data_IF_367292949337
#
_entry.id   IF_367292949337
#
_cell.length_a   1.000
_cell.length_b   1.000
_cell.length_c   1.000
_cell.angle_alpha   90.00
_cell.angle_beta   90.00
_cell.angle_gamma   90.00
#
_symmetry.space_group_name_H-M   'P 1'
#
loop_
_entity.id
_entity.type
_entity.pdbx_description
1 polymer ?
#
# COMPACT_ATOMS: atom_id res chain seq x y z
N UNK A 1 13.01 2.33 -0.96
CA UNK A 1 14.09 2.50 -0.61
C UNK A 1 14.52 2.00 0.35
N UNK A 2 15.64 0.87 1.04
CA UNK A 2 15.93 0.92 2.14
C UNK A 2 17.84 0.28 1.83
N UNK A 3 18.61 0.82 2.00
CA UNK A 3 20.20 0.00 1.72
C UNK A 3 19.99 -0.83 3.40
N UNK A 4 19.58 -1.95 2.86
CA UNK A 4 20.20 -3.15 4.45
C UNK A 4 21.28 -3.70 3.78
N UNK A 5 22.59 -4.01 5.07
CA UNK A 5 23.58 -5.08 4.95
C UNK A 5 23.39 -6.16 4.50
N UNK A 6 21.95 -6.64 5.20
CA UNK A 6 21.12 -8.26 4.73
C UNK A 6 20.35 -8.69 3.60
N UNK A 7 20.81 -7.68 2.35
CA UNK A 7 19.91 -7.72 1.02
C UNK A 7 19.05 -7.09 0.81
N UNK A 8 18.37 -7.15 -0.50
CA UNK A 8 17.15 -6.40 -1.02
C UNK A 8 16.35 -7.38 -0.46
N UNK A 9 15.33 -6.52 0.62
CA UNK A 9 13.78 -7.36 1.24
C UNK A 9 12.89 -6.38 0.46
N UNK A 10 12.27 -6.75 -0.20
CA UNK A 10 10.91 -6.15 -0.92
C UNK A 10 11.96 -5.22 -2.30
N UNK A 11 11.85 -5.97 -3.54
CA UNK A 11 11.48 -4.96 -4.80
C UNK A 11 10.62 -4.54 -5.55
N UNK A 12 9.70 -4.32 -4.74
CA UNK A 12 8.10 -3.38 -5.40
C UNK A 12 8.05 -2.91 -6.68
N UNK A 13 7.51 -3.05 -7.89
CA UNK A 13 7.63 -1.76 -9.02
C UNK A 13 6.94 -0.67 -8.32
N UNK A 14 7.77 -0.09 -8.90
CA UNK A 14 6.77 1.29 -8.60
C UNK A 14 6.48 1.89 -9.69
N UNK A 15 4.90 1.29 -9.73
CA UNK A 15 3.90 1.69 -10.75
C UNK A 15 3.87 3.56 -11.30
N UNK A 16 4.20 4.34 -10.73
CA UNK A 16 4.36 5.87 -11.08
C UNK A 16 5.15 5.84 -11.77
N UNK A 17 6.83 5.28 -11.44
CA UNK A 17 8.20 5.23 -12.29
C UNK A 17 8.07 4.49 -13.66
N UNK A 18 7.18 3.20 -12.99
CA UNK A 18 7.09 2.47 -14.62
C UNK A 18 5.71 3.29 -15.75
N UNK A 19 5.26 3.80 -15.45
CA UNK A 19 3.91 4.45 -16.13
C UNK A 19 5.17 6.66 -16.41
N UNK A 20 5.69 6.72 -15.70
CA UNK A 20 6.52 7.82 -16.64
C UNK A 20 7.54 7.17 -17.74
N UNK A 21 8.14 6.22 -17.26
CA UNK A 21 8.82 5.74 -18.18
C UNK A 21 8.04 5.06 -20.09
N UNK A 22 7.47 4.59 -19.87
CA UNK A 22 6.25 4.19 -20.93
C UNK A 22 6.10 5.84 -21.44
N UNK A 23 5.64 7.01 -21.16
CA UNK A 23 5.28 8.19 -21.32
C UNK A 23 6.40 8.74 -21.75
N UNK A 24 7.73 8.42 -21.56
CA UNK A 24 9.09 9.17 -21.95
C UNK A 24 9.39 8.19 -23.33
N UNK A 25 9.23 6.75 -23.02
CA UNK A 25 9.91 6.08 -24.23
C UNK A 25 8.98 6.50 -25.44
N UNK A 26 7.78 6.47 -25.18
CA UNK A 26 7.12 6.93 -26.32
C UNK A 26 7.00 7.90 -26.91
N UNK A 27 7.10 9.24 -26.37
CA UNK A 27 8.09 10.23 -26.57
C UNK A 27 9.67 10.87 -27.04
N UNK A 28 10.61 9.47 -27.45
CA UNK A 28 11.38 9.41 -28.35
C UNK A 28 12.90 10.10 -26.79
N UNK A 29 12.33 10.02 -25.46
CA UNK A 29 13.53 10.19 -24.13
C UNK A 29 13.39 8.87 -24.02
N UNK A 30 14.96 8.99 -23.98
CA UNK A 30 15.97 7.25 -23.49
C UNK A 30 15.63 7.63 -21.83
N UNK A 31 15.81 6.41 -21.06
CA UNK A 31 15.87 6.64 -19.94
C UNK A 31 16.20 4.94 -19.15
N UNK A 32 17.35 5.15 -18.45
CA UNK A 32 17.63 3.81 -17.49
C UNK A 32 16.58 3.54 -16.59
N UNK A 33 16.50 2.57 -15.59
CA UNK A 33 15.78 2.60 -14.61
C UNK A 33 16.50 1.82 -13.45
N UNK A 34 16.30 2.51 -12.37
CA UNK A 34 17.08 1.52 -11.24
C UNK A 34 16.36 1.51 -9.91
N UNK A 35 16.76 0.44 -9.30
CA UNK A 35 16.13 0.56 -7.84
C UNK A 35 16.79 0.34 -6.55
N UNK A 36 17.04 1.59 -5.95
CA UNK A 36 18.16 1.41 -4.67
C UNK A 36 17.77 0.51 -3.23
N UNK A 37 16.47 -0.45 -3.94
CA UNK A 37 16.65 -0.88 -2.96
C UNK A 37 17.59 -2.20 -3.00
N UNK A 38 18.00 -2.38 -4.35
CA UNK A 38 19.04 -3.31 -5.21
C UNK A 38 20.27 -3.03 -4.13
N UNK A 39 20.60 -1.78 -3.50
CA UNK A 39 22.06 -1.47 -3.06
C UNK A 39 22.24 -2.42 -2.30
N UNK A 40 23.75 -2.45 -2.02
CA UNK A 40 23.97 -2.63 -0.36
C UNK A 40 25.06 -1.94 0.26
N UNK A 41 25.67 -0.92 -0.67
CA UNK A 41 26.42 0.55 -0.47
C UNK A 41 26.10 2.07 -0.95
N UNK A 42 26.54 2.58 -0.28
CA UNK A 42 25.69 4.05 -1.14
C UNK A 42 26.96 4.23 -2.30
N UNK A 43 27.91 3.32 -2.56
CA UNK A 43 29.23 3.67 -3.39
C UNK A 43 28.70 2.87 -4.82
N UNK A 44 28.31 2.11 -4.58
CA UNK A 44 27.37 1.32 -5.93
C UNK A 44 26.47 2.22 -6.66
N UNK A 45 26.00 3.09 -5.52
CA UNK A 45 25.11 4.12 -6.22
C UNK A 45 26.02 5.27 -7.16
N UNK A 46 26.99 5.32 -6.95
CA UNK A 46 28.24 6.82 -7.50
C UNK A 46 28.79 5.92 -8.52
N UNK A 47 28.72 4.35 -9.08
CA UNK A 47 29.23 4.14 -10.28
C UNK A 47 27.93 4.38 -11.20
N UNK A 48 26.97 3.99 -10.44
CA UNK A 48 25.75 3.59 -11.31
C UNK A 48 25.23 5.23 -12.02
N UNK A 49 25.01 6.05 -11.33
CA UNK A 49 24.68 7.67 -11.92
C UNK A 49 25.83 8.11 -12.61
N UNK A 50 27.39 7.93 -12.60
CA UNK A 50 28.11 8.64 -12.69
C UNK A 50 27.54 8.94 -15.07
N UNK A 51 27.72 10.25 -15.72
CA UNK A 51 27.46 10.43 -16.45
C UNK A 51 26.01 10.51 -17.08
N UNK A 52 24.93 10.81 -15.88
CA UNK A 52 23.71 11.19 -16.34
C UNK A 52 23.65 12.18 -16.21
N UNK A 53 22.66 13.47 -17.12
CA UNK A 53 22.46 14.71 -16.99
C UNK A 53 21.23 14.98 -16.36
N UNK A 54 20.25 13.92 -15.61
CA UNK A 54 19.15 13.53 -15.14
C UNK A 54 18.88 12.93 -14.40
N UNK A 55 18.50 12.87 -13.17
CA UNK A 55 18.05 11.98 -12.14
C UNK A 55 16.51 12.24 -11.81
N UNK A 56 15.84 11.07 -11.96
CA UNK A 56 14.12 11.07 -11.63
C UNK A 56 14.23 10.28 -10.51
N UNK A 57 13.35 10.72 -9.38
CA UNK A 57 13.50 9.92 -7.77
C UNK A 57 11.58 10.06 -7.62
N UNK A 58 11.11 9.29 -7.55
CA UNK A 58 9.53 9.41 -7.09
C UNK A 58 10.00 9.22 -5.13
N UNK A 59 9.53 10.21 -4.76
CA UNK A 59 9.70 10.19 -3.07
C UNK A 59 8.56 10.26 -2.14
N UNK A 60 8.57 9.11 -1.79
CA UNK A 60 7.71 8.57 -0.09
C UNK A 60 8.21 9.30 1.17
N UNK A 61 7.53 9.66 2.29
CA UNK A 61 7.68 9.86 3.23
C UNK A 61 8.92 9.28 3.95
N UNK A 62 8.34 7.66 3.86
CA UNK A 62 9.28 6.91 4.43
C UNK A 62 11.04 6.69 3.90
N UNK A 63 10.67 7.41 2.53
CA UNK A 63 11.86 7.35 1.74
C UNK A 63 12.54 8.49 1.57
N UNK A 64 12.43 9.27 2.18
CA UNK A 64 12.66 11.31 1.84
C UNK A 64 14.10 11.13 2.12
N UNK A 65 14.35 10.78 3.60
CA UNK A 65 15.74 10.50 3.94
C UNK A 65 16.93 9.95 2.55
N UNK A 66 16.71 9.04 2.28
CA UNK A 66 16.85 7.81 1.19
C UNK A 66 17.29 9.07 -0.14
N UNK A 67 16.24 9.54 -0.31
CA UNK A 67 16.14 10.50 -2.17
C UNK A 67 16.91 11.30 -1.16
N UNK A 68 16.91 12.12 -0.17
CA UNK A 68 17.73 12.98 -0.25
C UNK A 68 19.92 12.96 -0.08
N UNK A 69 19.90 11.48 0.18
CA UNK A 69 21.36 11.05 -0.01
C UNK A 69 21.73 10.54 -1.17
N UNK A 70 20.43 10.15 -2.12
CA UNK A 70 20.99 9.87 -3.15
C UNK A 70 21.05 10.89 -4.21
N UNK A 71 20.19 12.17 -4.17
CA UNK A 71 20.46 13.03 -4.66
C UNK A 71 21.86 13.60 -4.61
N UNK A 72 22.77 13.78 -3.33
CA UNK A 72 23.62 14.27 -2.63
C UNK A 72 24.75 13.39 -3.52
N UNK A 73 24.63 12.30 -3.72
CA UNK A 73 25.41 11.94 -4.44
C UNK A 73 25.58 11.74 -5.85
N UNK A 74 24.63 12.25 -6.29
CA UNK A 74 24.20 12.69 -8.30
C UNK A 74 24.79 13.56 -8.33
N UNK A 75 24.54 14.73 -7.04
CA UNK A 75 25.17 16.26 -7.48
C UNK A 75 27.07 15.93 -7.50
N UNK A 76 27.23 15.10 -6.69
CA UNK A 76 28.83 15.17 -6.50
C UNK A 76 29.66 14.83 -7.51
N UNK A 77 28.76 13.52 -7.83
CA UNK A 77 28.98 12.69 -9.41
C UNK A 77 28.77 13.65 -10.54
N UNK A 78 27.65 14.53 -11.12
CA UNK A 78 27.27 15.02 -11.91
C UNK A 78 27.53 16.67 -11.58
N UNK A 79 28.48 17.46 -11.44
CA UNK A 79 28.13 18.99 -10.99
C UNK A 79 27.13 19.55 -11.38
N UNK A 80 26.82 19.16 -12.75
CA UNK A 80 25.86 19.88 -13.70
C UNK A 80 24.23 19.81 -14.06
N UNK A 81 24.73 17.88 -12.97
CA UNK A 81 23.30 17.33 -13.63
C UNK A 81 22.22 18.01 -12.49
N UNK A 82 20.91 17.58 -12.66
CA UNK A 82 19.95 17.83 -12.49
C UNK A 82 18.78 16.81 -11.58
N UNK A 83 18.57 17.08 -10.85
CA UNK A 83 17.94 16.46 -9.99
C UNK A 83 15.98 16.57 -9.64
N UNK A 84 15.32 16.00 -10.18
CA UNK A 84 13.80 16.44 -10.45
C UNK A 84 13.18 15.61 -9.63
N UNK A 85 12.24 15.31 -9.15
CA UNK A 85 11.31 14.68 -7.92
C UNK A 85 10.09 14.64 -7.90
N UNK A 86 9.05 13.73 -7.03
CA UNK A 86 8.07 14.40 -7.32
C UNK A 86 7.36 12.58 -6.41
N UNK A 87 6.00 12.39 -6.57
CA UNK A 87 5.78 11.50 -6.02
C UNK A 87 4.84 12.00 -4.75
N UNK A 88 4.38 10.96 -3.62
CA UNK A 88 3.55 10.96 -2.24
C UNK A 88 4.05 12.64 -1.53
N UNK A 89 5.04 12.24 -0.89
CA UNK A 89 5.89 13.38 -0.32
C UNK A 89 6.34 14.83 -0.33
N UNK A 90 6.59 14.51 -2.45
CA UNK A 90 6.67 16.10 -2.93
C UNK A 90 5.24 16.58 -3.02
N UNK A 91 3.98 16.05 -2.80
CA UNK A 91 2.45 16.39 -2.80
C UNK A 91 2.36 16.78 -1.18
N UNK A 92 2.39 16.10 -0.73
CA UNK A 92 1.91 16.65 0.96
C UNK A 92 3.03 17.21 1.80
N UNK A 93 4.35 17.17 1.95
CA UNK A 93 5.32 18.11 1.83
C UNK A 93 6.24 19.13 1.50
N UNK A 94 5.72 19.98 0.81
CA UNK A 94 6.23 20.43 -0.78
C UNK A 94 7.38 21.47 0.32
N UNK A 95 7.45 21.65 1.38
CA UNK A 95 8.45 22.96 2.29
C UNK A 95 9.59 21.88 2.79
N UNK A 96 8.71 20.51 2.80
CA UNK A 96 10.40 20.09 3.43
C UNK A 96 11.36 19.47 1.88
N UNK A 97 10.65 19.13 1.02
CA UNK A 97 11.31 19.05 -0.39
C UNK A 97 11.93 20.04 -0.88
N UNK A 98 11.08 21.54 -0.96
CA UNK A 98 12.19 22.92 -1.06
C UNK A 98 13.29 22.89 -0.41
N UNK A 99 13.45 22.83 0.98
CA UNK A 99 13.92 22.81 1.81
C UNK A 99 15.43 22.37 1.34
N UNK A 100 15.53 21.14 0.55
CA UNK A 100 16.59 20.89 -0.15
C UNK A 100 16.90 20.91 -1.30
N UNK A 101 18.17 21.81 -1.34
CA UNK A 101 18.89 22.66 -2.25
C UNK A 101 19.16 21.93 -3.57
N UNK A 102 19.80 20.49 -3.11
CA UNK A 102 19.82 19.39 -4.30
C UNK A 102 18.71 18.90 -4.86
N UNK A 103 17.45 19.32 -4.87
CA UNK A 103 16.31 18.92 -5.80
C UNK A 103 15.99 20.03 -6.26
N UNK A 104 16.43 19.96 -8.16
CA UNK A 104 16.25 21.00 -8.59
C UNK A 104 14.56 21.57 -9.08
N UNK A 105 14.19 20.37 -9.71
CA UNK A 105 12.65 20.39 -9.61
C UNK A 105 11.60 19.44 -8.74
N UNK A 106 10.47 19.80 -8.75
CA UNK A 106 9.63 18.91 -7.83
C UNK A 106 8.72 19.17 -8.33
N UNK A 107 7.70 18.04 -8.59
CA UNK A 107 6.60 18.03 -9.00
C UNK A 107 5.44 17.97 -7.88
N UNK A 108 4.41 18.66 -7.70
CA UNK A 108 3.62 18.07 -6.62
C UNK A 108 2.41 17.81 -6.92
N UNK A 109 1.71 16.82 -7.01
CA UNK A 109 0.96 15.72 -7.28
C UNK A 109 1.06 14.85 -8.69
N UNK A 110 0.28 14.62 -9.98
CA UNK A 110 0.26 13.77 -11.35
C UNK A 110 1.22 14.21 -11.76
N UNK A 111 2.45 13.67 -12.41
CA UNK A 111 3.26 14.24 -12.90
C UNK A 111 2.99 13.94 -14.83
N UNK A 112 2.09 12.78 -15.35
CA UNK A 112 2.10 12.33 -16.62
C UNK A 112 1.83 12.98 -17.48
N UNK A 113 0.99 14.11 -17.60
CA UNK A 113 0.93 15.14 -18.79
C UNK A 113 1.99 16.14 -18.57
N UNK A 114 3.43 16.41 -17.81
CA UNK A 114 3.96 16.93 -17.98
C UNK A 114 5.42 16.62 -18.03
N UNK A 115 5.76 15.33 -17.48
CA UNK A 115 6.88 14.86 -17.46
C UNK A 115 7.89 14.95 -18.68
N UNK A 116 7.01 14.57 -20.21
CA UNK A 116 8.23 15.07 -20.94
C UNK A 116 8.94 16.30 -21.30
N UNK A 117 7.85 17.36 -21.07
CA UNK A 117 8.12 18.82 -21.51
C UNK A 117 8.93 19.30 -19.93
N UNK A 118 8.73 18.70 -18.89
CA UNK A 118 9.49 19.00 -17.82
C UNK A 118 11.05 18.20 -17.96
N UNK A 119 11.15 17.28 -18.46
CA UNK A 119 12.52 16.77 -18.75
C UNK A 119 13.47 17.11 -19.84
N UNK A 120 12.96 17.92 -20.72
CA UNK A 120 13.07 18.62 -21.92
C UNK A 120 13.62 19.80 -21.92
N UNK A 121 13.08 20.30 -21.35
CA UNK A 121 13.13 22.25 -20.69
C UNK A 121 13.11 22.44 -19.45
N UNK A 122 13.41 21.49 -18.28
CA UNK A 122 13.56 21.57 -16.80
C UNK A 122 13.81 23.22 -16.30
N UNK A 123 14.29 23.90 -17.54
CA UNK A 123 14.50 25.81 -16.91
C UNK A 123 13.52 26.59 -16.83
N UNK A 124 12.59 25.85 -18.17
CA UNK A 124 11.28 26.45 -18.17
C UNK A 124 10.31 26.41 -17.18
N UNK A 125 10.01 25.86 -16.41
CA UNK A 125 9.53 25.26 -15.19
C UNK A 125 9.89 26.01 -14.31
N UNK A 126 8.97 26.39 -13.35
CA UNK A 126 9.44 26.85 -11.41
C UNK A 126 10.03 25.69 -10.99
N UNK A 127 10.97 26.23 -9.81
CA UNK A 127 11.16 24.98 -8.82
C UNK A 127 10.23 24.37 -8.28
N UNK A 128 8.99 24.35 -7.98
CA UNK A 128 7.86 23.79 -7.21
C UNK A 128 6.87 23.59 -8.74
N UNK A 129 6.75 22.63 -9.11
CA UNK A 129 5.73 22.70 -10.68
C UNK A 129 4.32 21.74 -9.91
N UNK A 130 3.44 22.40 -10.17
CA UNK A 130 1.91 21.70 -10.19
C UNK A 130 2.12 20.99 -11.24
N UNK A 131 1.94 19.37 -10.83
CA UNK A 131 1.58 17.90 -11.79
C UNK A 131 0.30 18.54 -12.46
N UNK A 132 0.31 17.74 -13.63
CA UNK A 132 -0.98 17.64 -14.64
C UNK A 132 -1.08 15.77 -14.38
N UNK A 133 -2.37 15.44 -14.32
CA UNK A 133 -2.54 13.89 -14.79
C UNK A 133 -2.96 13.66 -15.50
N UNK A 134 -3.31 12.21 -15.98
CA UNK A 134 -4.32 11.81 -17.24
C UNK A 134 -5.50 12.16 -16.82
N UNK A 135 -6.78 11.95 -17.68
CA UNK A 135 -7.93 12.33 -17.63
C UNK A 135 -8.18 11.10 -16.97
N UNK A 136 -8.22 9.95 -17.55
CA UNK A 136 -8.68 8.51 -16.80
C UNK A 136 -7.25 7.41 -16.91
N UNK A 137 -7.49 6.61 -16.10
CA UNK A 137 -6.92 5.35 -16.04
C UNK A 137 -6.69 4.63 -16.94
N UNK A 138 -7.89 4.45 -17.78
CA UNK A 138 -8.17 4.21 -18.85
C UNK A 138 -7.41 4.78 -20.03
N UNK A 139 -6.70 6.01 -19.89
CA UNK A 139 -5.58 6.15 -21.14
C UNK A 139 -4.79 6.13 -20.72
N UNK A 140 -4.05 5.55 -19.73
CA UNK A 140 -2.72 5.00 -19.90
C UNK A 140 -2.43 3.65 -20.37
N UNK A 141 -1.30 3.79 -21.29
CA UNK A 141 -0.63 2.75 -21.63
C UNK A 141 -0.30 1.57 -20.80
N UNK A 142 0.19 0.65 -21.66
CA UNK A 142 0.91 -0.81 -20.71
C UNK A 142 2.02 -0.41 -20.00
N UNK A 143 2.10 0.05 -18.61
CA UNK A 143 3.40 0.49 -18.08
C UNK A 143 4.94 -0.34 -18.13
N UNK A 144 5.75 0.09 -17.88
CA UNK A 144 6.90 -0.03 -18.43
C UNK A 144 7.31 -1.12 -17.26
N UNK A 145 7.21 -2.31 -17.41
CA UNK A 145 7.56 -3.61 -16.49
C UNK A 145 8.94 -3.90 -16.50
N UNK A 146 9.97 -3.22 -16.91
CA UNK A 146 11.29 -3.59 -16.79
C UNK A 146 11.99 -3.71 -15.38
N UNK A 147 11.51 -3.54 -14.91
CA UNK A 147 12.29 -3.66 -13.11
C UNK A 147 11.68 -4.86 -12.60
N UNK A 148 10.26 -5.26 -13.78
CA UNK A 148 9.63 -6.67 -12.65
C UNK A 148 11.10 -7.45 -13.06
N UNK A 149 11.20 -8.53 -11.97
CA UNK A 149 12.26 -9.69 -11.61
C UNK A 149 11.68 -10.71 -12.71
N UNK A 150 12.70 -11.55 -13.61
CA UNK A 150 12.92 -12.34 -13.87
C UNK A 150 11.83 -13.55 -13.11
N UNK A 151 11.39 -14.60 -13.01
CA UNK A 151 10.96 -15.15 -11.97
C UNK A 151 11.36 -16.93 -12.19
N UNK A 152 11.84 -16.61 -13.35
CA UNK A 152 12.78 -18.45 -13.68
C UNK A 152 13.86 -18.00 -12.57
N UNK A 153 14.60 -17.29 -12.17
CA UNK A 153 15.94 -17.22 -11.59
C UNK A 153 16.17 -18.00 -10.16
N UNK A 154 16.81 -19.03 -9.64
CA UNK A 154 17.12 -19.45 -8.96
C UNK A 154 17.32 -19.20 -7.25
N UNK A 155 17.84 -17.88 -7.29
CA UNK A 155 18.38 -16.91 -6.03
C UNK A 155 17.57 -15.76 -6.05
N UNK A 156 16.48 -15.29 -6.93
CA UNK A 156 15.60 -14.34 -6.71
C UNK A 156 14.68 -14.64 -5.41
N UNK A 157 14.55 -14.06 -4.45
CA UNK A 157 13.45 -13.26 -3.16
C UNK A 157 12.45 -12.69 -4.69
N UNK A 158 11.80 -13.20 -4.97
CA UNK A 158 10.30 -12.13 -5.81
C UNK A 158 10.05 -11.24 -5.17
N UNK A 159 9.90 -9.56 -5.59
CA UNK A 159 9.61 -8.67 -4.91
C UNK A 159 8.67 -9.01 -3.41
N UNK A 160 7.86 -9.75 -3.36
CA UNK A 160 7.10 -10.03 -2.21
C UNK A 160 7.62 -11.43 -1.27
N UNK A 161 8.13 -10.96 -0.62
CA UNK A 161 8.20 -12.15 0.55
C UNK A 161 6.84 -13.06 0.51
N UNK A 162 6.52 -14.16 0.73
CA UNK A 162 5.51 -15.45 0.42
C UNK A 162 5.36 -15.55 2.18
N UNK A 163 5.91 -14.98 3.00
CA UNK A 163 5.75 -14.61 4.19
C UNK A 163 4.85 -13.41 4.66
N UNK A 164 4.79 -12.73 3.76
CA UNK A 164 3.62 -11.84 3.83
C UNK A 164 2.54 -11.94 3.14
N UNK A 165 2.42 -13.61 2.96
CA UNK A 165 0.76 -13.71 2.83
C UNK A 165 0.07 -13.45 1.45
N UNK A 166 0.48 -13.10 0.52
CA UNK A 166 0.28 -12.33 -0.49
C UNK A 166 -0.83 -13.73 -1.71
N UNK A 167 -0.14 -14.55 -1.20
CA UNK A 167 -0.41 -16.25 -2.26
C UNK A 167 0.61 -16.58 -2.94
N UNK A 168 0.60 -17.69 -3.50
CA UNK A 168 1.53 -18.15 -4.09
C UNK A 168 2.24 -17.62 -5.31
N UNK A 169 3.80 -17.85 -5.40
CA UNK A 169 4.63 -17.33 -6.09
C UNK A 169 4.83 -17.58 -7.08
N UNK A 170 5.58 -17.07 -8.17
CA UNK A 170 5.25 -15.28 -8.35
C UNK A 170 4.15 -15.18 -8.40
N UNK A 171 4.85 -13.53 -7.44
CA UNK A 171 3.60 -12.49 -7.55
C UNK A 171 3.51 -11.40 -8.04
N UNK A 172 2.46 -11.44 -8.75
CA UNK A 172 2.40 -10.07 -9.88
C UNK A 172 1.82 -8.99 -8.83
N UNK A 173 2.31 -7.06 -9.19
CA UNK A 173 1.50 -6.40 -9.06
C UNK A 173 0.94 -5.45 -9.90
N UNK A 174 -0.16 -4.94 -9.63
CA UNK A 174 -0.90 -3.94 -10.63
C UNK A 174 -1.54 -3.12 -10.19
N UNK A 175 -2.30 -1.83 -10.70
CA UNK A 175 -3.20 -1.05 -10.06
C UNK A 175 -4.54 -1.02 -10.94
N UNK A 176 -5.38 -0.80 -10.28
CA UNK A 176 -7.05 -1.29 -11.84
C UNK A 176 -7.40 0.28 -11.00
N UNK A 177 -7.44 0.78 -10.38
CA UNK A 177 -7.69 2.70 -9.85
C UNK A 177 -7.23 3.22 -9.32
N UNK A 178 -7.34 4.71 -9.03
CA UNK A 178 -6.63 5.63 -8.41
C UNK A 178 -7.58 6.77 -7.98
N UNK A 179 -8.20 5.94 -7.13
CA UNK A 179 -9.90 6.96 -6.59
C UNK A 179 -9.96 6.20 -5.16
N UNK A 180 -10.48 6.46 -3.74
CA UNK A 180 -11.13 6.19 -2.84
C UNK A 180 -11.89 7.61 -2.54
N UNK A 181 -13.45 7.11 -2.40
CA UNK A 181 -14.17 8.84 -2.19
C UNK A 181 -14.13 8.79 -0.59
N UNK A 182 -13.77 7.87 0.28
CA UNK A 182 -13.50 8.18 1.77
C UNK A 182 -12.42 8.91 2.22
N UNK A 183 -13.23 9.72 2.98
CA UNK A 183 -12.30 10.60 3.44
C UNK A 183 -11.71 10.59 5.48
N UNK A 184 -11.20 9.29 5.54
CA UNK A 184 -10.55 8.98 6.92
C UNK A 184 -9.65 9.78 7.04
N UNK A 185 -9.51 10.19 8.32
CA UNK A 185 -9.00 11.00 8.86
C UNK A 185 -6.78 11.22 9.57
N UNK A 186 -7.05 9.60 9.26
CA UNK A 186 -5.47 9.16 9.29
C UNK A 186 -4.49 8.35 7.91
N UNK A 187 -5.91 8.51 7.09
CA UNK A 187 -5.09 8.09 5.65
C UNK A 187 -4.72 9.90 4.77
N UNK A 188 -3.58 9.67 4.17
CA UNK A 188 -3.09 10.56 3.27
C UNK A 188 -3.37 10.52 1.95
N UNK A 189 -3.77 8.90 1.52
CA UNK A 189 -4.13 8.67 0.15
C UNK A 189 -4.95 10.13 -0.81
N UNK A 190 -5.84 10.69 0.25
CA UNK A 190 -6.73 11.93 0.07
C UNK A 190 -6.41 12.93 -0.60
N UNK A 191 -5.14 13.05 -0.11
CA UNK A 191 -4.02 14.62 -0.61
C UNK A 191 -3.25 14.44 -1.87
N UNK A 192 -3.11 13.29 -2.00
CA UNK A 192 -2.18 13.47 -3.22
C UNK A 192 -2.94 12.16 -4.19
N UNK A 193 -3.97 11.24 -4.02
CA UNK A 193 -4.16 11.12 -5.18
C UNK A 193 -5.15 11.45 -5.67
N UNK A 194 -5.04 11.95 -7.38
CA UNK A 194 -5.97 12.70 -8.07
C UNK A 194 -7.55 11.71 -8.43
N UNK A 195 -8.49 11.58 -8.25
CA UNK A 195 -9.35 11.03 -9.08
C UNK A 195 -9.71 10.74 -10.64
N UNK A 196 -8.57 9.61 -10.75
CA UNK A 196 -8.90 9.33 -11.82
C UNK A 196 -9.24 8.02 -12.37
N UNK A 197 -10.30 7.58 -11.98
CA UNK A 197 -11.04 6.40 -12.15
C UNK A 197 -9.93 5.13 -11.81
N UNK A 198 -10.50 4.16 -12.94
CA UNK A 198 -10.48 3.29 -13.15
C UNK A 198 -10.35 2.37 -14.33
N UNK A 199 -9.27 1.84 -14.47
CA UNK A 199 -9.03 1.04 -16.16
C UNK A 199 -10.33 0.09 -16.63
N UNK A 200 -10.04 -0.15 -17.52
CA UNK A 200 -11.50 -1.24 -18.04
C UNK A 200 -11.23 -2.61 -17.68
N UNK A 201 -12.03 -3.85 -17.62
CA UNK A 201 -11.66 -4.79 -17.29
C UNK A 201 -10.93 -5.40 -18.14
N UNK A 202 -10.98 -5.06 -19.37
CA UNK A 202 -10.54 -5.57 -20.66
C UNK A 202 -8.97 -5.40 -20.86
N UNK A 203 -8.61 -4.35 -19.88
CA UNK A 203 -7.23 -3.23 -19.91
C UNK A 203 -6.60 -4.36 -18.66
N UNK A 204 -7.01 -4.69 -17.50
CA UNK A 204 -6.17 -5.16 -16.37
C UNK A 204 -5.91 -6.79 -16.96
N UNK A 205 -7.42 -7.66 -17.84
CA UNK A 205 -7.15 -8.47 -17.92
C UNK A 205 -5.55 -9.01 -19.34
N UNK A 206 -5.59 -7.97 -19.91
CA UNK A 206 -5.07 -8.10 -21.13
C UNK A 206 -3.13 -7.86 -20.06
N UNK A 207 -3.48 -6.91 -19.23
CA UNK A 207 -2.12 -6.58 -18.81
C UNK A 207 -1.54 -8.07 -17.69
N UNK A 208 -2.80 -8.89 -17.82
CA UNK A 208 -2.37 -9.71 -16.24
C UNK A 208 -2.03 -11.02 -17.67
N UNK A 209 -2.15 -10.92 -18.62
CA UNK A 209 -1.90 -11.83 -19.44
C UNK A 209 -0.50 -11.80 -20.00
N UNK A 210 -0.30 -10.47 -20.18
CA UNK A 210 1.04 -10.40 -20.61
C UNK A 210 2.27 -10.57 -19.69
N UNK A 211 1.84 -10.36 -18.34
CA UNK A 211 2.56 -10.34 -17.64
C UNK A 211 2.89 -12.02 -17.59
N UNK A 212 1.88 -13.05 -17.71
CA UNK A 212 2.17 -14.00 -17.30
C UNK A 212 2.83 -14.74 -18.13
N UNK A 213 2.78 -14.48 -19.78
CA UNK A 213 3.63 -14.64 -20.72
C UNK A 213 4.96 -14.26 -21.16
N UNK A 214 5.19 -13.08 -20.76
CA UNK A 214 6.29 -12.34 -20.68
C UNK A 214 7.46 -12.47 -19.97
N UNK A 215 6.97 -13.18 -18.50
CA UNK A 215 7.96 -12.37 -17.62
C UNK A 215 8.17 -14.44 -16.88
N UNK A 216 6.50 -15.27 -17.18
CA UNK A 216 6.78 -16.54 -16.90
C UNK A 216 5.68 -16.83 -15.84
N UNK A 217 5.28 -18.25 -15.55
CA UNK A 217 3.80 -18.30 -15.13
C UNK A 217 4.08 -18.10 -13.25
N UNK A 218 2.93 -16.72 -13.17
CA UNK A 218 2.75 -15.89 -12.19
C UNK A 218 1.77 -16.75 -11.01
N UNK A 219 2.18 -17.04 -9.92
CA UNK A 219 1.16 -17.71 -8.78
C UNK A 219 0.06 -16.86 -8.58
N UNK A 220 0.37 -15.54 -8.18
CA UNK A 220 -0.95 -14.82 -7.86
C UNK A 220 -0.54 -13.11 -8.30
N UNK A 221 -1.55 -12.68 -7.65
CA UNK A 221 -1.14 -11.31 -7.48
C UNK A 221 -1.20 -10.31 -7.09
N UNK A 222 -1.40 -9.18 -6.65
CA UNK A 222 -1.55 -8.32 -5.85
C UNK A 222 -2.55 -6.51 -6.48
N UNK A 223 -3.42 -6.48 -6.10
CA UNK A 223 -4.26 -5.28 -6.55
C UNK A 223 -3.68 -3.73 -5.72
N UNK A 224 -2.51 -2.80 -5.74
CA UNK A 224 -2.48 -1.97 -5.46
C UNK A 224 -3.46 -0.81 -5.44
N UNK A 225 -4.97 -1.19 -5.62
CA UNK A 225 -6.06 -0.01 -5.29
C UNK A 225 -5.95 0.43 -3.87
N UNK A 226 -6.32 1.80 -3.51
CA UNK A 226 -6.42 2.26 -2.35
C UNK A 226 -7.99 1.83 -1.84
N UNK A 227 -8.52 1.01 -2.80
CA UNK A 227 -10.06 1.02 -2.44
C UNK A 227 -10.66 0.01 -4.07
N UNK A 228 -10.46 -1.17 -4.06
CA UNK A 228 -11.14 -2.42 -5.32
C UNK A 228 -12.16 -2.22 -5.10
N UNK A 229 -12.60 -3.06 -3.85
CA UNK A 229 -14.04 -3.17 -3.65
C UNK A 229 -14.94 -1.69 -3.51
N UNK A 230 -15.16 -1.33 -4.81
CA UNK A 230 -15.87 -0.17 -4.24
C UNK A 230 -16.62 0.23 -5.70
N UNK A 231 -16.59 -0.52 -6.52
CA UNK A 231 -18.06 -0.01 -8.36
C UNK A 231 -18.31 -0.98 -8.48
N UNK A 232 -19.78 -1.43 -8.47
CA UNK A 232 -20.51 -2.81 -8.42
C UNK A 232 -20.05 -3.44 -9.82
N UNK A 233 -20.34 -2.39 -10.50
CA UNK A 233 -20.85 -2.05 -12.49
C UNK A 233 -19.22 -2.92 -12.58
N UNK A 234 -18.20 -1.98 -12.40
CA UNK A 234 -16.85 -3.17 -12.47
C UNK A 234 -16.79 -4.26 -12.06
N UNK A 235 -17.08 -4.48 -11.29
CA UNK A 235 -17.01 -5.55 -10.12
C UNK A 235 -18.18 -6.68 -10.63
N UNK A 236 -19.41 -6.26 -11.08
CA UNK A 236 -20.01 -7.56 -11.98
C UNK A 236 -19.18 -7.76 -12.83
N UNK A 237 -18.66 -6.92 -14.09
CA UNK A 237 -18.18 -7.34 -15.68
C UNK A 237 -16.48 -7.87 -15.18
N UNK A 238 -16.06 -7.86 -14.06
CA UNK A 238 -15.09 -8.60 -13.31
C UNK A 238 -15.48 -9.82 -13.27
N UNK A 239 -16.46 -9.80 -12.50
CA UNK A 239 -17.15 -11.62 -12.33
C UNK A 239 -17.05 -12.41 -13.60
N UNK A 240 -17.80 -11.34 -14.28
CA UNK A 240 -18.25 -11.90 -16.28
C UNK A 240 -16.97 -12.41 -17.12
N UNK A 241 -16.07 -11.67 -16.64
CA UNK A 241 -14.88 -11.66 -17.90
C UNK A 241 -14.00 -12.43 -17.22
N UNK A 242 -13.18 -12.15 -16.20
CA UNK A 242 -11.97 -12.37 -15.90
C UNK A 242 -12.01 -13.84 -15.60
N UNK A 243 -12.81 -14.57 -15.20
CA UNK A 243 -13.05 -16.34 -15.43
C UNK A 243 -12.74 -16.66 -16.62
N UNK A 244 -13.58 -15.91 -17.64
CA UNK A 244 -13.46 -16.24 -19.17
C UNK A 244 -12.20 -15.89 -20.13
N UNK A 245 -11.43 -14.94 -20.03
CA UNK A 245 -10.72 -14.15 -20.75
C UNK A 245 -8.92 -14.17 -20.13
N UNK A 246 -9.42 -14.63 -18.76
CA UNK A 246 -7.93 -14.38 -18.38
C UNK A 246 -6.98 -16.01 -18.28
N UNK A 247 -5.91 -15.91 -19.18
CA UNK A 247 -5.36 -17.47 -18.97
C UNK A 247 -5.55 -18.42 -18.00
N UNK A 248 -5.58 -17.84 -16.92
CA UNK A 248 -5.92 -18.60 -15.53
C UNK A 248 -6.51 -17.85 -14.60
N UNK A 249 -7.35 -18.22 -13.86
CA UNK A 249 -7.76 -18.03 -12.04
C UNK A 249 -6.41 -17.78 -11.26
N UNK A 250 -5.88 -16.75 -11.55
CA UNK A 250 -4.93 -16.36 -10.38
C UNK A 250 -5.77 -16.05 -9.08
N UNK A 251 -4.99 -16.26 -8.02
CA UNK A 251 -5.35 -16.33 -6.44
C UNK A 251 -4.88 -14.38 -6.66
N UNK A 252 -5.37 -13.45 -5.45
CA UNK A 252 -5.21 -12.64 -5.86
C UNK A 252 -5.77 -12.03 -4.17
N UNK A 253 -4.55 -10.46 -4.04
CA UNK A 253 -4.84 -9.98 -2.59
C UNK A 253 -5.80 -8.88 -3.28
N UNK A 254 -6.44 -8.48 -2.63
CA UNK A 254 -7.39 -6.86 -2.81
C UNK A 254 -7.68 -6.37 -1.68
N UNK A 255 -7.92 -4.98 -1.80
CA UNK A 255 -8.38 -4.08 -0.22
C UNK A 255 -9.94 -3.95 -0.53
N UNK A 256 -10.73 -4.26 1.00
CA UNK A 256 -12.26 -4.09 0.76
C UNK A 256 -12.43 -3.35 1.92
N UNK A 257 -13.72 -2.72 2.35
CA UNK A 257 -14.01 -2.25 3.25
C UNK A 257 -15.01 -2.87 3.84
N UNK A 258 -15.66 -3.10 4.98
CA UNK A 258 -16.62 -3.51 5.78
C UNK A 258 -18.05 -3.09 5.40
N UNK A 259 -18.36 -1.54 5.64
CA UNK A 259 -19.38 -0.82 5.12
C UNK A 259 -19.74 -1.23 3.48
N UNK A 260 -18.51 -1.10 3.08
CA UNK A 260 -18.84 -1.90 1.19
C UNK A 260 -19.45 -3.21 1.31
N UNK A 261 -18.76 -4.07 1.55
CA UNK A 261 -19.23 -5.46 2.25
C UNK A 261 -20.58 -5.89 2.45
N UNK A 262 -20.74 -5.20 3.80
CA UNK A 262 -22.02 -5.11 4.02
C UNK A 262 -23.40 -4.63 2.90
N UNK A 263 -23.33 -3.44 1.96
CA UNK A 263 -23.54 -2.96 1.31
C UNK A 263 -23.72 -4.02 0.20
N UNK A 264 -23.29 -4.57 0.03
CA UNK A 264 -23.33 -5.60 -1.44
C UNK A 264 -22.77 -6.86 -1.11
N UNK A 265 -23.62 -7.72 -0.19
CA UNK A 265 -22.80 -8.85 0.66
C UNK A 265 -22.72 -10.10 -0.46
N UNK A 266 -24.01 -10.08 -0.98
CA UNK A 266 -24.35 -10.87 -2.61
C UNK A 266 -22.68 -10.77 -3.66
N UNK A 267 -22.67 -9.58 -4.23
CA UNK A 267 -21.44 -9.06 -5.23
C UNK A 267 -19.74 -9.99 -4.36
N UNK A 268 -20.06 -9.44 -3.44
CA UNK A 268 -18.63 -9.59 -2.42
C UNK A 268 -18.51 -11.30 -2.09
N UNK A 269 -19.65 -12.06 -2.28
CA UNK A 269 -19.69 -13.63 -2.33
C UNK A 269 -19.30 -14.10 -3.68
N UNK A 270 -19.93 -13.36 -4.84
CA UNK A 270 -19.55 -14.04 -5.92
C UNK A 270 -18.01 -13.58 -6.66
N UNK A 271 -17.83 -12.67 -6.18
CA UNK A 271 -15.86 -11.91 -5.95
C UNK A 271 -15.04 -12.97 -5.71
N UNK A 272 -15.48 -13.53 -4.29
CA UNK A 272 -14.57 -14.66 -3.48
C UNK A 272 -15.25 -16.25 -4.24
N UNK A 273 -16.01 -16.08 -4.69
CA UNK A 273 -16.24 -17.47 -5.11
C UNK A 273 -15.71 -18.10 -6.73
N UNK A 274 -15.60 -16.85 -7.63
CA UNK A 274 -16.05 -17.04 -9.04
C UNK A 274 -14.80 -16.26 -9.34
N UNK A 275 -14.23 -15.40 -8.85
CA UNK A 275 -12.50 -14.61 -9.06
C UNK A 275 -11.49 -15.15 -8.67
N UNK A 276 -11.32 -16.36 -7.72
CA UNK A 276 -10.51 -16.54 -6.63
C UNK A 276 -10.07 -15.17 -6.15
N UNK A 277 -10.34 -14.56 -5.60
CA UNK A 277 -10.28 -13.51 -4.21
C UNK A 277 -9.91 -13.73 -3.04
N UNK A 278 -8.79 -14.71 -2.71
CA UNK A 278 -8.38 -15.26 -1.74
C UNK A 278 -7.69 -14.37 -0.15
N UNK A 279 -7.13 -13.44 -0.53
CA UNK A 279 -6.40 -12.28 0.13
C UNK A 279 -7.37 -11.44 0.46
N UNK A 280 -8.15 -11.31 1.06
CA UNK A 280 -9.18 -10.10 1.52
C UNK A 280 -8.61 -9.22 2.30
N UNK A 281 -8.12 -8.07 1.94
CA UNK A 281 -7.53 -7.21 3.09
C UNK A 281 -9.05 -5.60 3.12
N UNK A 282 -9.09 -6.14 4.75
CA UNK A 282 -10.03 -5.30 5.04
C UNK A 282 -9.35 -4.36 6.22
N UNK A 283 -9.80 -2.83 5.87
CA UNK A 283 -9.41 -1.99 6.56
C UNK A 283 -10.55 -2.06 7.96
N UNK A 284 -10.68 -2.66 8.76
CA UNK A 284 -10.94 -2.61 10.12
C UNK A 284 -10.80 -1.78 10.73
N UNK A 285 -9.61 -1.34 10.73
CA UNK A 285 -9.11 -0.31 12.22
C UNK A 285 -9.14 -0.75 13.18
N UNK A 286 -10.73 -0.36 13.95
CA UNK A 286 -10.99 -0.83 15.08
C UNK A 286 -11.90 -2.06 15.52
N UNK A 287 -12.27 -2.30 16.26
CA UNK A 287 -13.54 -3.44 17.12
C UNK A 287 -14.68 -2.18 17.63
N UNK A 288 -14.02 -0.51 17.86
CA UNK A 288 -14.82 -0.04 18.82
C UNK A 288 -15.32 1.16 17.84
N UNK A 289 -16.65 1.25 17.75
CA UNK A 289 -17.63 2.54 17.57
C UNK A 289 -16.86 3.70 17.33
N UNK A 290 -16.16 3.98 18.44
CA UNK A 290 -15.64 5.18 19.39
C UNK A 290 -14.52 5.74 18.66
N UNK A 291 -14.00 4.80 18.42
CA UNK A 291 -12.36 4.73 17.79
C UNK A 291 -12.82 4.93 15.80
N UNK A 292 -13.57 4.16 15.88
CA UNK A 292 -13.92 4.26 14.20
C UNK A 292 -14.47 5.88 14.13
N UNK A 293 -15.45 6.34 14.85
CA UNK A 293 -15.90 7.78 14.24
C UNK A 293 -14.33 8.61 14.58
N UNK A 294 -13.45 8.30 15.50
CA UNK A 294 -12.33 9.52 15.59
C UNK A 294 -11.75 9.20 14.35
N UNK A 295 -11.75 8.23 13.74
CA UNK A 295 -10.45 7.89 12.53
C UNK A 295 -11.63 8.51 11.72
N UNK A 296 -13.23 8.90 11.73
CA UNK A 296 -13.86 9.54 10.41
C UNK A 296 -13.77 8.26 9.20
N UNK A 297 -14.14 6.87 10.01
CA UNK A 297 -13.68 5.54 9.58
C UNK A 297 -15.54 6.13 8.40
N UNK A 298 -16.26 6.36 8.88
CA UNK A 298 -17.46 5.78 8.38
C UNK A 298 -18.28 4.96 8.31
N UNK A 299 -17.41 3.82 9.01
CA UNK A 299 -18.14 2.21 9.38
C UNK A 299 -18.37 2.18 10.72
N UNK A 300 -19.22 1.11 11.43
CA UNK A 300 -19.30 0.70 12.55
C UNK A 300 -18.33 -0.69 12.72
N UNK A 301 -18.50 -1.09 14.22
CA UNK A 301 -18.19 -2.35 14.28
C UNK A 301 -19.37 -3.33 13.99
N UNK A 302 -20.32 -3.02 14.18
CA UNK A 302 -21.36 -3.92 13.07
C UNK A 302 -21.44 -4.60 12.04
N UNK A 303 -20.65 -3.11 11.05
CA UNK A 303 -20.36 -3.44 9.57
C UNK A 303 -18.95 -4.42 9.83
N UNK A 304 -17.76 -3.92 10.74
CA UNK A 304 -17.05 -5.20 10.70
C UNK A 304 -17.46 -6.45 10.96
N UNK A 305 -18.26 -6.83 12.20
CA UNK A 305 -18.93 -8.15 12.67
C UNK A 305 -19.41 -8.91 11.53
N UNK A 306 -20.29 -7.86 10.52
CA UNK A 306 -21.30 -8.78 8.94
C UNK A 306 -19.87 -9.33 8.53
N UNK A 307 -18.61 -8.56 8.11
CA UNK A 307 -17.94 -8.45 7.21
C UNK A 307 -17.09 -10.00 7.44
N UNK A 308 -16.95 -9.99 8.66
CA UNK A 308 -15.93 -10.97 9.44
C UNK A 308 -17.41 -11.95 9.42
N UNK A 309 -18.56 -12.28 9.53
CA UNK A 309 -19.19 -13.77 9.46
C UNK A 309 -19.79 -14.35 8.18
N UNK A 310 -19.77 -13.36 7.15
CA UNK A 310 -19.92 -13.61 5.92
C UNK A 310 -18.75 -14.44 5.21
N UNK A 311 -17.55 -13.87 5.55
CA UNK A 311 -16.21 -14.40 5.00
C UNK A 311 -16.32 -15.99 5.38
N UNK A 312 -16.20 -15.79 7.05
CA UNK A 312 -16.08 -17.07 7.89
C UNK A 312 -17.05 -17.79 7.47
N UNK A 313 -18.29 -17.33 7.05
CA UNK A 313 -19.50 -18.47 6.37
C UNK A 313 -18.77 -18.91 4.86
N UNK A 314 -18.27 -18.03 3.93
CA UNK A 314 -18.07 -18.50 2.89
C UNK A 314 -17.04 -19.73 2.75
N UNK A 315 -15.93 -19.27 4.14
CA UNK A 315 -14.86 -20.28 3.86
C UNK A 315 -14.81 -20.98 4.56
N UNK A 316 -15.92 -21.77 5.74
CA UNK A 316 -16.60 -22.93 6.05
C UNK A 316 -17.02 -23.72 4.90
N UNK A 317 -18.36 -22.87 3.95
CA UNK A 317 -18.28 -23.93 2.74
C UNK A 317 -17.70 -24.49 1.98
N UNK A 318 -16.28 -23.20 1.58
CA UNK A 318 -15.31 -24.20 0.46
C UNK A 318 -14.66 -24.52 1.11
N UNK A 319 -14.37 -24.97 2.64
CA UNK A 319 -13.31 -25.84 3.39
C UNK A 319 -13.86 -27.15 3.45
N UNK A 320 -15.58 -27.21 3.16
CA UNK A 320 -16.59 -28.64 3.22
C UNK A 320 -16.21 -29.05 2.09
N UNK A 321 -16.27 -28.02 1.25
CA UNK A 321 -16.02 -28.68 -0.17
C UNK A 321 -14.53 -29.20 -1.06
N UNK A 322 -13.95 -28.83 0.11
CA UNK A 322 -12.06 -29.15 0.01
C UNK A 322 -12.02 -28.05 -0.90
N UNK A 323 -12.46 -27.36 -1.64
CA UNK A 323 -11.40 -25.85 -1.80
C UNK A 323 -11.08 -25.24 -0.80
N UNK A 324 -9.80 -24.26 -1.00
CA UNK A 324 -9.16 -23.77 -0.45
C UNK A 324 -9.57 -22.07 0.00
N UNK A 325 -10.14 -22.16 1.34
CA UNK A 325 -10.94 -21.10 1.75
C UNK A 325 -10.09 -19.65 1.71
N UNK A 326 -10.73 -18.68 1.40
CA UNK A 326 -10.24 -17.10 1.46
C UNK A 326 -9.61 -17.05 3.09
N UNK A 327 -9.06 -15.76 3.18
CA UNK A 327 -7.98 -15.72 4.24
C UNK A 327 -8.20 -13.72 4.78
N UNK A 328 -8.18 -13.75 5.71
CA UNK A 328 -8.69 -12.39 6.25
C UNK A 328 -7.41 -11.70 6.23
N UNK A 329 -7.00 -10.77 5.27
CA UNK A 329 -6.27 -9.48 5.60
C UNK A 329 -6.21 -8.75 6.54
N UNK A 330 -6.67 -8.78 7.81
CA UNK A 330 -7.05 -7.61 8.61
C UNK A 330 -5.95 -6.73 9.11
N UNK A 331 -6.24 -5.42 8.55
CA UNK A 331 -5.88 -4.48 9.02
C UNK A 331 -6.20 -3.31 10.44
N UNK A 332 -5.63 -3.31 11.26
CA UNK A 332 -5.67 -3.07 12.55
C UNK A 332 -5.04 -1.78 13.13
N UNK A 333 -5.36 -1.15 13.46
CA UNK A 333 -4.19 0.05 14.59
C UNK A 333 -4.68 0.47 16.15
N UNK A 334 -3.77 0.68 16.58
CA UNK A 334 -3.91 0.93 17.68
C UNK A 334 -2.89 2.26 18.40
N UNK A 335 -2.92 2.69 19.72
CA UNK A 335 -2.45 3.38 20.00
C UNK A 335 -3.02 4.83 19.12
N UNK A 336 -3.89 4.72 19.13
CA UNK A 336 -4.64 6.06 18.45
C UNK A 336 -4.86 7.11 19.61
N UNK A 337 -5.21 8.49 19.71
CA UNK A 337 -5.28 9.44 20.40
C UNK A 337 -6.38 9.72 20.26
N UNK A 338 -6.70 9.70 21.92
CA UNK A 338 -7.84 9.14 22.74
C UNK A 338 -8.73 7.50 22.27
N UNK A 339 -7.75 6.92 21.83
CA UNK A 339 -8.37 5.53 22.27
C UNK A 339 -8.09 4.99 23.89
N UNK A 340 -9.06 4.59 23.96
CA UNK A 340 -9.13 4.35 25.77
C UNK A 340 -8.94 2.45 25.62
N UNK A 341 -8.76 1.96 27.06
CA UNK A 341 -8.31 0.49 27.25
C UNK A 341 -9.41 -0.70 26.67
N UNK A 342 -10.36 -0.26 26.78
CA UNK A 342 -11.48 -0.79 26.46
C UNK A 342 -11.79 -0.78 25.09
N UNK A 343 -11.71 -0.03 24.06
CA UNK A 343 -11.62 -0.15 22.87
C UNK A 343 -10.72 -0.56 22.09
N UNK A 344 -9.57 -0.67 22.91
CA UNK A 344 -8.25 -1.81 22.42
C UNK A 344 -8.85 -3.12 22.46
N UNK A 345 -9.42 -3.48 23.83
CA UNK A 345 -10.35 -4.90 24.14
C UNK A 345 -11.32 -5.20 22.95
N UNK A 346 -12.46 -4.19 23.09
CA UNK A 346 -12.75 -4.28 21.49
C UNK A 346 -12.61 -5.08 20.46
N UNK A 347 -11.27 -4.34 20.18
CA UNK A 347 -10.85 -4.56 18.77
C UNK A 347 -9.90 -6.00 18.87
N UNK A 348 -9.32 -6.48 20.06
CA UNK A 348 -8.83 -7.83 19.90
C UNK A 348 -10.14 -8.97 19.62
N UNK A 349 -11.68 -8.52 21.07
CA UNK A 349 -12.30 -9.29 20.34
C UNK A 349 -12.80 -9.56 19.60
N UNK A 350 -12.94 -8.29 18.48
CA UNK A 350 -13.15 -8.70 17.19
C UNK A 350 -12.10 -9.25 16.37
N UNK A 351 -10.82 -9.58 16.64
CA UNK A 351 -10.28 -10.31 15.60
C UNK A 351 -10.65 -11.75 16.48
N UNK A 352 -10.56 -12.22 17.68
CA UNK A 352 -10.88 -13.64 17.65
C UNK A 352 -11.97 -14.12 17.25
N UNK A 353 -12.85 -13.35 16.65
CA UNK A 353 -14.28 -13.74 16.09
C UNK A 353 -13.68 -14.06 14.45
N UNK A 354 -12.59 -13.62 14.23
CA UNK A 354 -12.22 -14.10 12.60
C UNK A 354 -11.86 -15.52 12.55
N UNK A 355 -11.88 -16.16 11.65
CA UNK A 355 -10.97 -17.52 10.96
C UNK A 355 -10.29 -17.08 9.94
N UNK A 356 -9.41 -17.87 9.82
CA UNK A 356 -8.05 -17.95 8.66
C UNK A 356 -7.56 -16.60 8.66
N UNK A 357 -7.45 -15.89 9.88
CA UNK A 357 -6.62 -14.74 9.71
C UNK A 357 -5.21 -14.43 9.72
N UNK A 358 -4.88 -13.23 8.85
CA UNK A 358 -3.31 -12.95 9.20
C UNK A 358 -3.85 -11.42 9.47
N UNK A 359 -3.47 -11.15 10.73
CA UNK A 359 -3.73 -9.97 11.42
C UNK A 359 -2.33 -8.98 10.94
N UNK A 360 -2.51 -8.03 10.57
CA UNK A 360 -1.47 -6.36 10.36
C UNK A 360 -2.27 -5.83 11.27
N UNK A 361 -1.58 -5.59 12.33
CA UNK A 361 -1.41 -4.54 13.81
C UNK A 361 -0.40 -4.11 13.85
N UNK A 362 -0.74 -2.51 13.55
CA UNK A 362 0.39 -1.56 13.70
C UNK A 362 0.03 -0.32 14.83
N UNK A 363 1.11 0.42 15.09
CA UNK A 363 0.26 1.38 16.04
C UNK A 363 0.48 2.46 14.95
N UNK A 364 -0.54 3.70 15.34
CA UNK A 364 -1.15 4.93 13.95
C UNK A 364 0.08 5.49 14.11
N UNK A 365 0.53 5.91 12.92
CA UNK A 365 1.89 7.25 12.66
C UNK A 365 1.07 8.25 12.02
N UNK A 366 1.25 9.48 12.68
CA UNK A 366 1.23 10.44 12.10
C UNK A 366 1.47 10.92 10.38
N UNK A 367 1.61 10.56 10.17
CA UNK A 367 1.85 11.12 8.58
C UNK A 367 1.57 12.38 8.08
N UNK A 368 2.53 13.02 7.86
CA UNK A 368 1.96 14.32 6.64
C UNK A 368 1.08 14.17 5.58
N UNK A 369 0.09 15.31 5.08
CA UNK A 369 -1.49 14.73 3.84
C UNK A 369 -2.15 14.43 4.78
N UNK A 370 -2.35 13.12 6.18
CA UNK A 370 -3.64 12.91 7.31
C UNK A 370 -4.11 14.28 8.02
N UNK A 371 -5.23 14.30 7.80
CA UNK A 371 -5.66 15.36 8.77
C UNK A 371 -5.23 15.01 10.24
N UNK A 372 -5.14 14.03 10.49
CA UNK A 372 -4.97 13.94 12.04
C UNK A 372 -3.51 13.68 12.27
N UNK A 373 -2.74 13.66 11.53
CA UNK A 373 -1.03 14.03 11.36
C UNK A 373 -0.70 15.03 11.26
N UNK A 374 -1.53 15.98 10.73
CA UNK A 374 -1.57 17.12 10.61
C UNK A 374 -1.82 18.21 11.44
N UNK A 375 -2.97 17.40 12.42
CA UNK A 375 -3.24 17.72 13.57
C UNK A 375 -2.11 17.74 14.58
N UNK A 376 -1.52 16.69 15.19
CA UNK A 376 -1.12 15.93 16.08
C UNK A 376 0.58 16.65 15.48
N UNK A 377 1.16 16.68 14.38
CA UNK A 377 2.48 17.50 13.98
C UNK A 377 2.38 18.50 14.79
N UNK A 378 0.91 19.43 14.18
CA UNK A 378 0.84 21.05 14.79
C UNK A 378 0.93 21.50 16.02
N UNK A 379 0.43 20.23 17.02
CA UNK A 379 0.30 20.00 18.49
C UNK A 379 1.37 19.62 18.83
N UNK A 380 2.60 19.25 18.24
CA UNK A 380 3.98 19.21 18.63
C UNK A 380 3.52 17.33 19.57
N UNK A 381 2.74 16.84 18.69
CA UNK A 381 2.35 15.12 19.61
C UNK A 381 3.31 14.17 18.45
N UNK A 382 3.50 14.87 17.63
CA UNK A 382 3.99 13.78 16.71
C UNK A 382 5.39 13.31 16.84
N UNK A 383 5.87 12.40 17.56
CA UNK A 383 7.29 11.88 17.45
C UNK A 383 7.97 11.37 16.07
N UNK A 384 7.25 11.54 15.19
CA UNK A 384 8.08 11.72 13.56
C UNK A 384 8.31 12.75 13.16
N UNK A 385 9.39 12.52 12.11
CA UNK A 385 9.62 13.85 11.28
C UNK A 385 10.08 13.26 10.06
N UNK A 386 11.12 14.27 9.35
CA UNK A 386 11.58 14.15 7.76
C UNK A 386 12.55 13.06 8.23
N UNK A 387 13.42 13.00 9.09
CA UNK A 387 14.22 12.06 9.50
C UNK A 387 14.31 10.10 9.93
N UNK A 388 12.56 10.50 10.03
CA UNK A 388 11.91 8.80 10.36
C UNK A 388 10.65 8.70 10.16
N UNK A 389 10.34 9.10 8.70
CA UNK A 389 8.62 9.13 8.58
C UNK A 389 8.59 6.97 8.67
N UNK A 390 9.31 6.37 9.08
CA UNK A 390 9.26 4.72 9.16
C UNK A 390 8.07 4.10 9.49
N UNK A 391 7.40 3.03 8.71
CA UNK A 391 5.87 2.32 9.52
C UNK A 391 6.31 1.58 9.90
N UNK A 392 7.37 1.04 11.01
CA UNK A 392 7.77 -0.06 11.57
C UNK A 392 6.47 0.22 12.64
N UNK A 393 5.95 -1.53 13.01
CA UNK A 393 4.32 -1.89 13.72
C UNK A 393 4.75 -1.26 14.86
N UNK A 394 5.63 -1.43 15.78
CA UNK A 394 5.77 -1.29 16.95
C UNK A 394 6.51 0.12 17.71
N UNK A 395 7.23 0.96 16.82
CA UNK A 395 7.40 1.93 17.02
C UNK A 395 6.68 3.42 17.88
N UNK A 396 7.11 3.81 18.99
CA UNK A 396 6.43 4.61 19.63
C UNK A 396 6.33 6.19 18.94
N UNK A 397 5.34 6.30 18.35
CA UNK A 397 5.15 7.55 17.15
C UNK A 397 4.53 8.64 17.43
N UNK A 398 3.46 8.50 18.42
CA UNK A 398 2.94 9.77 19.29
C UNK A 398 2.99 9.82 20.74
N UNK A 399 3.05 11.08 21.09
CA UNK A 399 3.51 11.31 22.56
C UNK A 399 2.00 11.17 23.70
N UNK A 400 2.00 10.70 24.70
CA UNK A 400 0.95 11.04 25.23
C UNK A 400 -0.22 9.73 25.38
N UNK A 401 1.08 8.50 24.51
CA UNK A 401 0.25 6.96 24.04
C UNK A 401 0.90 5.97 25.18
N UNK A 402 0.36 5.47 26.05
CA UNK A 402 0.85 4.47 26.87
C UNK A 402 0.97 3.38 26.57
N UNK A 403 1.75 2.60 25.54
CA UNK A 403 2.85 2.28 24.42
C UNK A 403 3.13 0.83 25.47
N UNK A 404 3.01 0.98 26.56
CA UNK A 404 3.80 -0.15 27.32
C UNK A 404 2.35 -1.20 27.79
N UNK A 405 1.03 -0.49 27.70
CA UNK A 405 -0.46 -1.38 27.87
C UNK A 405 -0.52 -1.53 26.81
N UNK A 406 -0.15 -1.29 25.16
CA UNK A 406 -0.51 -1.84 24.36
C UNK A 406 0.32 -3.03 23.77
N UNK A 407 1.55 -3.03 24.31
CA UNK A 407 2.57 -4.27 24.28
C UNK A 407 2.31 -5.31 25.21
N UNK A 408 1.71 -4.69 25.89
CA UNK A 408 1.07 -6.04 26.94
C UNK A 408 -0.01 -6.71 26.50
N UNK A 409 -1.13 -5.50 26.00
CA UNK A 409 -2.39 -6.44 25.55
C UNK A 409 -1.68 -7.39 24.55
N UNK A 410 -1.12 -6.84 23.23
CA UNK A 410 -0.31 -7.70 22.60
C UNK A 410 0.26 -9.39 22.97
N UNK A 411 0.68 -9.45 23.71
CA UNK A 411 1.23 -10.16 24.40
C UNK A 411 0.15 -10.97 24.95
N UNK A 412 -0.84 -11.05 25.43
CA UNK A 412 -2.33 -11.59 25.88
C UNK A 412 -2.44 -11.63 27.77
N UNK A 413 -1.31 -10.27 28.29
CA UNK A 413 -1.57 -10.04 29.86
C UNK A 413 -2.90 -9.81 29.91
N UNK A 414 -3.54 -8.96 28.91
CA UNK A 414 -4.64 -8.79 29.60
C UNK A 414 -6.30 -9.94 28.73
N UNK A 415 -5.69 -10.87 28.93
CA UNK A 415 -6.89 -12.06 28.39
C UNK A 415 -8.58 -12.02 28.97
N UNK A 416 -8.13 -11.87 30.75
CA UNK A 416 -9.44 -12.38 31.49
C UNK A 416 -10.26 -11.46 30.95
N UNK A 417 -9.86 -9.99 31.09
CA UNK A 417 -10.38 -8.76 30.32
C UNK A 417 -11.14 -8.59 29.31
N UNK A 418 -10.26 -9.21 27.82
CA UNK A 418 -11.02 -9.39 26.97
C UNK A 418 -11.67 -10.72 26.53
N UNK A 419 -11.46 -11.60 27.11
CA UNK A 419 -12.75 -12.88 27.48
C UNK A 419 -13.97 -12.70 28.09
N UNK A 420 -13.92 -11.37 29.18
CA UNK A 420 -15.15 -11.58 29.94
C UNK A 420 -16.11 -10.82 29.23
N UNK A 421 -15.92 -10.47 27.62
CA UNK A 421 -17.58 -9.90 27.59
C UNK A 421 -17.83 -11.15 25.76
N UNK A 422 -16.87 -11.58 25.84
CA UNK A 422 -16.72 -12.95 24.66
C UNK A 422 -17.49 -13.98 25.22
N UNK A 423 -18.58 -14.74 23.99
CA UNK A 423 -19.04 -15.91 24.07
C UNK A 423 -17.97 -16.82 24.41
N UNK A 424 -18.55 -17.98 24.93
CA UNK A 424 -17.69 -19.02 25.44
C UNK A 424 -16.79 -19.82 24.56
N UNK A 425 -17.52 -19.98 23.12
CA UNK A 425 -17.11 -20.56 22.54
C UNK A 425 -15.95 -19.78 21.38
N UNK A 426 -15.89 -18.49 21.79
CA UNK A 426 -14.58 -17.21 21.22
C UNK A 426 -13.70 -16.97 22.40
N UNK A 427 -13.57 -17.42 23.45
CA UNK A 427 -12.53 -17.77 24.42
C UNK A 427 -11.32 -18.83 24.12
N UNK A 428 -11.83 -19.62 23.98
CA UNK A 428 -10.58 -20.33 23.90
C UNK A 428 -9.82 -20.32 22.40
N UNK A 429 -9.62 -19.23 21.95
CA UNK A 429 -8.92 -19.09 21.00
C UNK A 429 -7.63 -17.91 21.71
N UNK A 430 -6.77 -18.80 22.00
CA UNK A 430 -6.15 -17.68 22.27
C UNK A 430 -4.63 -17.56 21.39
N UNK A 431 -3.81 -16.77 21.33
CA UNK A 431 -2.62 -16.38 20.29
C UNK A 431 -2.98 -15.96 19.20
N UNK A 432 -4.62 -15.48 18.77
CA UNK A 432 -4.61 -15.28 17.32
C UNK A 432 -3.63 -13.73 16.78
N UNK A 433 -3.39 -13.10 17.83
CA UNK A 433 -2.68 -12.09 17.73
C UNK A 433 -0.84 -11.90 18.25
N UNK A 434 -0.43 -13.72 18.67
CA UNK A 434 0.93 -13.68 19.21
C UNK A 434 1.29 -13.89 17.73
N UNK A 435 2.93 -12.76 17.79
CA UNK A 435 3.25 -12.51 16.59
C UNK A 435 2.64 -11.78 15.27
N UNK A 436 1.62 -11.14 15.41
CA UNK A 436 1.13 -10.17 14.63
C UNK A 436 2.14 -9.16 14.43
N UNK A 437 3.15 -8.57 15.48
CA UNK A 437 3.75 -7.73 16.01
C UNK A 437 5.08 -7.82 14.81
N UNK A 438 5.32 -9.24 14.70
CA UNK A 438 6.64 -10.16 13.95
C UNK A 438 6.51 -9.63 12.56
N UNK A 439 5.25 -9.52 12.21
CA UNK A 439 5.20 -9.27 10.62
C UNK A 439 4.93 -8.05 10.20
N UNK A 440 5.32 -7.14 9.89
CA UNK A 440 4.91 -5.91 9.34
C UNK A 440 6.55 -4.32 9.63
#
# INVERSE_FOLDING_TARGET
MFVRPAGAHDRWQDHGLGLLRTILKSNGVETDLFSTRLLRTWDELHARVAGYDQLIMNVRSYTFPFAFQAAKIFKQVNPNGLVITGGMHATVAPDEMEAIPAFDRICQGPGENIIVDLLKDPHAFPRLVIGQGAKSMSDWQMMDRTMWPNPNLPEFPWPLEPECGWGPGPVATIITSRVCPWQCVFCNEASYIPNMGRKSVDQVIDELNFLDDKFGPIGSFVIHDSMFFQSPRWLQEWIEKYPRKAHKRWSYWAAGRSDTVRQWPDLFEALVRETNWNIISIGFESGSDRVLKILNKECTAEDNYFAIDLLNKIGDDLEARGYIPPKFWANIMLGIPGETREDAYDTIRMLKRMKRVLPSISYYAPYPGSALGYQLIAEGKSRMSKENYHRYPNDEKVKGIDYKFYNQLLKGKFERDVNAKLPQFLRDKSGVYEGALIKA
#
